data_IF_437667278086
#
_entry.id   IF_437667278086
#
_cell.length_a   1.000
_cell.length_b   1.000
_cell.length_c   1.000
_cell.angle_alpha   90.00
_cell.angle_beta   90.00
_cell.angle_gamma   90.00
#
_symmetry.space_group_name_H-M   'P 1'
#
loop_
_entity.id
_entity.type
_entity.pdbx_description
1 polymer ?
#
# COMPACT_ATOMS: atom_id res chain seq x y z
N UNK A 1 3.19 -29.61 -17.41
CA UNK A 1 3.22 -27.89 -17.30
C UNK A 1 3.99 -27.62 -16.29
N UNK A 2 5.40 -28.15 -16.13
CA UNK A 2 6.31 -27.63 -15.40
C UNK A 2 7.57 -28.10 -15.66
N UNK A 3 8.87 -27.43 -16.28
CA UNK A 3 9.94 -27.44 -16.13
C UNK A 3 10.70 -25.78 -17.00
N UNK A 4 9.93 -24.95 -16.88
CA UNK A 4 10.36 -23.60 -17.77
C UNK A 4 11.41 -22.74 -16.69
N UNK A 5 12.43 -22.88 -17.01
CA UNK A 5 13.12 -21.81 -15.96
C UNK A 5 12.76 -20.79 -15.63
N UNK A 6 12.00 -19.72 -14.84
CA UNK A 6 11.51 -18.18 -14.59
C UNK A 6 12.64 -17.89 -14.74
N UNK A 7 12.18 -16.96 -15.48
CA UNK A 7 13.24 -15.52 -15.89
C UNK A 7 13.25 -14.81 -14.95
N UNK A 8 14.62 -14.42 -14.10
CA UNK A 8 14.84 -13.55 -12.80
C UNK A 8 14.16 -12.26 -13.16
N UNK A 9 13.62 -11.53 -12.56
CA UNK A 9 12.49 -10.18 -12.54
C UNK A 9 12.79 -9.95 -11.27
N UNK A 10 13.67 -8.74 -10.85
CA UNK A 10 14.35 -7.95 -10.18
C UNK A 10 13.20 -7.43 -9.00
N UNK A 11 11.88 -6.94 -9.79
CA UNK A 11 11.53 -6.77 -9.11
C UNK A 11 9.56 -7.69 -9.84
N UNK A 12 9.54 -8.50 -9.17
CA UNK A 12 8.49 -9.59 -9.38
C UNK A 12 6.99 -9.11 -8.54
N UNK A 13 6.04 -8.87 -9.01
CA UNK A 13 4.59 -8.83 -8.69
C UNK A 13 3.89 -9.75 -8.34
N UNK A 14 3.40 -9.92 -7.24
CA UNK A 14 2.66 -11.41 -6.83
C UNK A 14 1.26 -10.85 -6.15
N UNK A 15 0.43 -10.95 -6.46
CA UNK A 15 -1.03 -10.32 -5.64
C UNK A 15 -1.01 -9.01 -5.94
N UNK A 16 -0.90 -8.73 -7.03
CA UNK A 16 -0.63 -7.03 -7.19
C UNK A 16 0.62 -6.10 -6.32
N UNK A 17 1.31 -6.55 -5.65
CA UNK A 17 2.25 -5.63 -4.86
C UNK A 17 3.69 -5.86 -5.79
N UNK A 18 4.12 -5.36 -5.85
CA UNK A 18 5.85 -4.98 -6.35
C UNK A 18 6.79 -5.64 -5.54
N UNK A 19 7.38 -6.65 -5.16
CA UNK A 19 8.64 -6.65 -4.41
C UNK A 19 10.13 -6.53 -5.16
N UNK A 20 10.82 -6.24 -4.08
CA UNK A 20 12.21 -5.46 -4.26
C UNK A 20 13.00 -6.51 -3.60
N UNK A 21 14.16 -6.56 -3.64
CA UNK A 21 15.35 -7.75 -3.49
C UNK A 21 15.36 -7.02 -2.14
N UNK A 22 15.50 -5.75 -1.77
CA UNK A 22 15.63 -5.64 0.14
C UNK A 22 13.84 -5.32 0.75
N UNK A 23 13.34 -5.84 0.21
CA UNK A 23 11.50 -5.35 0.32
C UNK A 23 11.35 -4.33 0.90
N UNK A 24 12.15 -3.06 0.28
CA UNK A 24 11.70 -1.73 1.01
C UNK A 24 10.68 -1.27 0.03
N UNK A 25 9.73 -1.96 -0.73
CA UNK A 25 8.57 -1.47 -1.75
C UNK A 25 8.58 -0.17 -2.27
N UNK A 26 10.61 0.07 -2.67
CA UNK A 26 10.01 1.67 -3.23
C UNK A 26 9.67 1.38 -4.75
N UNK A 27 9.51 0.71 -5.44
CA UNK A 27 9.27 0.32 -6.64
C UNK A 27 7.44 -0.13 -7.02
N UNK A 28 7.15 -0.74 -5.80
CA UNK A 28 5.73 -0.39 -5.62
C UNK A 28 4.99 0.98 -5.25
N UNK A 29 5.76 1.37 -4.69
CA UNK A 29 5.03 2.85 -3.71
C UNK A 29 4.98 3.90 -4.97
N UNK A 30 6.30 3.85 -6.01
CA UNK A 30 6.64 4.55 -7.47
C UNK A 30 4.70 4.49 -8.39
N UNK A 31 4.74 2.97 -8.25
CA UNK A 31 3.60 2.48 -9.33
C UNK A 31 2.52 2.82 -8.46
N UNK A 32 2.57 2.93 -7.51
CA UNK A 32 0.97 3.30 -6.62
C UNK A 32 0.60 4.81 -6.83
N UNK A 33 2.06 5.33 -6.28
CA UNK A 33 1.86 7.36 -6.83
C UNK A 33 1.72 7.24 -8.64
N UNK A 34 2.26 6.93 -9.02
CA UNK A 34 1.64 7.27 -10.57
C UNK A 34 0.57 7.15 -10.54
N UNK A 35 0.06 5.91 -10.32
CA UNK A 35 -1.62 5.23 -10.75
C UNK A 35 -2.58 6.32 -9.88
N UNK A 36 -2.20 6.67 -8.22
CA UNK A 36 -2.97 7.66 -8.25
C UNK A 36 -3.37 8.90 -8.30
N UNK A 37 -1.50 9.36 -9.03
CA UNK A 37 -1.93 10.80 -9.30
C UNK A 37 -2.82 11.06 -10.73
N UNK A 38 -2.70 10.20 -11.63
CA UNK A 38 -3.59 9.62 -12.65
C UNK A 38 -5.14 10.21 -12.43
N UNK A 39 -5.37 9.59 -11.24
CA UNK A 39 -6.46 9.31 -10.93
C UNK A 39 -7.02 10.87 -10.14
N UNK A 40 -6.26 11.42 -9.73
CA UNK A 40 -6.15 12.63 -8.87
C UNK A 40 -6.36 13.97 -9.63
N UNK A 41 -5.43 13.82 -11.14
CA UNK A 41 -6.40 14.94 -12.28
C UNK A 41 -7.29 14.60 -12.43
N UNK A 42 -7.95 13.47 -12.66
CA UNK A 42 -9.98 13.15 -12.70
C UNK A 42 -10.27 14.01 -11.53
N UNK A 43 -9.87 13.47 -10.32
CA UNK A 43 -10.60 14.20 -9.22
C UNK A 43 -10.25 15.52 -9.25
N UNK A 44 -9.75 16.45 -9.48
CA UNK A 44 -9.56 17.69 -9.78
C UNK A 44 -10.28 18.53 -10.68
N UNK A 45 -10.53 17.93 -12.44
CA UNK A 45 -11.55 18.13 -13.20
C UNK A 45 -12.70 18.29 -12.34
N UNK A 46 -12.92 17.11 -11.88
CA UNK A 46 -14.48 16.85 -11.07
C UNK A 46 -14.84 17.73 -9.73
N UNK A 47 -13.99 18.04 -9.54
CA UNK A 47 -13.70 19.07 -8.12
C UNK A 47 -13.88 20.51 -8.97
N UNK A 48 -13.92 20.61 -10.08
CA UNK A 48 -14.18 22.19 -10.60
C UNK A 48 -15.14 22.61 -10.50
N UNK A 49 -15.36 24.10 -10.66
CA UNK A 49 -16.80 24.81 -10.24
C UNK A 49 -17.79 24.21 -11.46
N UNK A 50 -17.89 23.61 -12.17
CA UNK A 50 -18.87 23.47 -13.54
C UNK A 50 -19.65 22.83 -13.20
N UNK A 51 -19.35 21.47 -12.36
CA UNK A 51 -20.21 20.52 -12.05
C UNK A 51 -21.28 20.36 -11.15
N UNK A 52 -21.09 21.18 -10.06
CA UNK A 52 -22.03 22.02 -9.05
C UNK A 52 -22.09 20.42 -8.08
N UNK A 53 -20.99 19.86 -8.34
CA UNK A 53 -21.09 18.22 -7.20
C UNK A 53 -20.88 18.06 -5.89
N UNK A 54 -21.64 17.96 -4.84
CA UNK A 54 -21.44 17.48 -3.62
C UNK A 54 -20.29 17.00 -3.11
N UNK A 55 -19.81 18.14 -1.99
CA UNK A 55 -18.60 17.21 -1.30
C UNK A 55 -18.45 15.89 -0.76
N UNK A 56 -19.63 15.61 -0.67
CA UNK A 56 -19.99 13.80 -0.25
C UNK A 56 -19.89 12.76 -1.38
N UNK A 57 -20.07 13.07 -2.39
CA UNK A 57 -19.79 13.00 -3.99
C UNK A 57 -18.39 12.11 -4.32
N UNK A 58 -17.77 13.60 -4.21
CA UNK A 58 -16.08 13.74 -4.19
C UNK A 58 -15.39 12.90 -4.02
N UNK A 59 -15.83 12.91 -2.38
CA UNK A 59 -14.89 12.34 -1.28
C UNK A 59 -15.52 10.51 -1.82
N UNK A 60 -16.49 10.40 -2.17
CA UNK A 60 -16.75 9.24 -2.28
C UNK A 60 -16.06 8.58 -3.54
N UNK A 61 -15.75 9.82 -4.39
CA UNK A 61 -15.27 9.25 -5.78
C UNK A 61 -13.42 8.98 -5.73
N UNK A 62 -13.52 10.22 -4.61
CA UNK A 62 -11.69 9.71 -3.93
C UNK A 62 -11.49 8.44 -3.10
N UNK A 63 -12.46 8.10 -2.72
CA UNK A 63 -11.92 6.90 -2.05
C UNK A 63 -12.46 5.48 -2.51
N UNK A 64 -13.20 5.46 -3.28
CA UNK A 64 -13.47 4.40 -4.58
C UNK A 64 -12.17 4.15 -5.64
N UNK A 65 -11.50 5.62 -6.01
CA UNK A 65 -10.44 5.63 -6.91
C UNK A 65 -9.41 5.87 -6.55
N UNK A 66 -8.94 6.35 -5.31
CA UNK A 66 -7.57 6.53 -4.80
C UNK A 66 -7.38 5.91 -3.92
N UNK A 67 -8.16 5.59 -2.76
CA UNK A 67 -8.19 5.10 -1.17
C UNK A 67 -8.04 3.83 -1.98
N UNK A 68 -9.20 2.88 -2.38
CA UNK A 68 -8.89 1.58 -2.22
C UNK A 68 -7.54 1.08 -3.54
N UNK A 69 -6.97 1.68 -4.18
CA UNK A 69 -5.30 1.09 -4.24
C UNK A 69 -4.21 1.71 -2.58
N UNK A 70 -4.94 2.68 -2.26
CA UNK A 70 -3.67 2.66 -1.18
C UNK A 70 -3.96 1.75 -0.35
N UNK A 71 -5.50 1.64 0.26
CA UNK A 71 -5.99 0.30 1.41
C UNK A 71 -5.56 -1.08 0.90
N UNK A 72 -5.52 -1.18 -0.57
CA UNK A 72 -4.76 -2.50 -1.11
C UNK A 72 -3.33 -2.94 -0.33
N UNK A 73 -2.34 -1.77 -0.26
CA UNK A 73 -1.10 -1.77 0.03
C UNK A 73 -1.10 -1.89 1.24
N UNK A 74 -1.96 -2.02 2.43
CA UNK A 74 -1.92 -2.20 3.70
C UNK A 74 -0.68 -2.85 4.25
N UNK A 75 -0.85 -4.14 3.62
CA UNK A 75 -0.07 -5.30 4.58
C UNK A 75 1.38 -4.60 4.52
N UNK A 76 2.20 -3.93 3.32
CA UNK A 76 3.48 -3.48 3.39
C UNK A 76 3.70 -2.53 4.36
N UNK A 77 2.59 -1.80 5.56
CA UNK A 77 2.84 -1.03 6.24
C UNK A 77 4.10 -1.06 6.90
N UNK A 78 3.97 -2.43 7.72
CA UNK A 78 5.16 -2.61 9.00
C UNK A 78 6.51 -2.15 8.36
N UNK A 79 6.47 -2.33 6.68
CA UNK A 79 8.13 -2.17 5.95
C UNK A 79 8.27 -0.84 5.29
N UNK A 80 7.30 -0.09 5.21
CA UNK A 80 6.78 1.25 4.42
C UNK A 80 8.08 2.31 5.45
N UNK A 81 8.97 2.59 4.88
CA UNK A 81 9.91 4.03 5.13
C UNK A 81 8.95 5.49 5.78
N UNK A 82 9.01 6.09 6.39
CA UNK A 82 8.18 7.64 6.69
C UNK A 82 8.10 7.90 5.49
N UNK A 83 9.19 8.41 4.80
CA UNK A 83 9.47 9.15 3.86
C UNK A 83 8.36 8.55 2.85
N UNK A 84 8.33 7.26 2.24
CA UNK A 84 7.39 6.52 1.37
C UNK A 84 6.04 6.94 2.02
N UNK A 85 5.85 6.50 3.07
CA UNK A 85 3.93 6.86 3.53
C UNK A 85 4.19 8.16 3.61
N UNK A 86 4.77 9.08 3.20
CA UNK A 86 4.24 11.00 3.63
C UNK A 86 4.43 10.63 2.01
N UNK A 87 4.95 10.34 0.84
CA UNK A 87 4.80 10.17 -0.67
C UNK A 87 3.41 9.75 -1.14
N UNK A 88 3.05 8.68 -0.40
CA UNK A 88 1.31 8.51 -0.23
C UNK A 88 0.56 9.35 0.01
N UNK A 89 0.83 9.72 1.69
CA UNK A 89 0.20 10.90 2.21
C UNK A 89 0.09 12.17 1.61
N UNK A 90 1.51 12.91 0.92
CA UNK A 90 0.98 14.02 -0.19
C UNK A 90 0.01 13.68 -1.08
N UNK A 91 -0.24 12.48 -1.63
CA UNK A 91 -1.67 12.39 -2.90
C UNK A 91 -3.07 12.66 -2.04
N UNK A 92 -2.84 11.89 -0.86
CA UNK A 92 -4.74 11.58 -0.38
C UNK A 92 -4.67 13.70 0.14
N UNK A 93 -3.71 14.19 0.57
CA UNK A 93 -3.99 15.60 0.90
C UNK A 93 -3.57 16.52 -0.34
N UNK A 94 -3.72 16.44 -1.37
CA UNK A 94 -3.89 17.01 -2.47
C UNK A 94 -5.03 16.56 -3.42
N UNK A 95 -5.22 15.35 -3.06
CA UNK A 95 -7.51 15.27 -3.31
C UNK A 95 -8.18 15.96 -2.55
N UNK A 96 -7.96 15.95 -1.08
CA UNK A 96 -8.22 17.53 -0.36
C UNK A 96 -8.35 17.83 -0.62
N UNK A 97 -7.26 19.12 -0.51
CA UNK A 97 -7.25 19.97 -1.09
C UNK A 97 -8.33 20.26 -2.33
N UNK A 98 -8.24 19.52 -3.24
CA UNK A 98 -8.75 19.66 -4.33
C UNK A 98 -10.66 19.84 -4.18
N UNK A 99 -10.57 18.76 -3.39
CA UNK A 99 -12.20 18.43 -3.21
C UNK A 99 -12.78 19.71 -2.59
N UNK A 100 -12.11 20.53 -0.79
CA UNK A 100 -12.65 20.97 -0.27
C UNK A 100 -12.21 22.72 -0.70
N UNK A 101 -11.36 22.82 -1.85
CA UNK A 101 -10.98 24.13 -2.04
C UNK A 101 -10.04 24.95 -1.34
N UNK A 102 -8.85 23.81 -0.65
CA UNK A 102 -8.34 24.30 0.88
C UNK A 102 -6.97 24.76 0.22
N UNK A 103 -6.52 26.04 0.54
CA UNK A 103 -4.94 26.61 0.40
C UNK A 103 -4.49 25.75 0.59
N UNK A 104 -2.96 25.66 -0.24
CA UNK A 104 -1.48 25.02 0.26
C UNK A 104 -1.28 24.99 1.27
N UNK A 105 -0.78 26.55 2.12
CA UNK A 105 -0.78 26.05 3.60
C UNK A 105 -1.12 25.89 4.41
N UNK A 106 -2.29 25.49 4.20
CA UNK A 106 -3.25 24.00 5.22
C UNK A 106 -2.61 23.18 5.86
N UNK A 107 -2.72 23.02 7.42
CA UNK A 107 -2.04 21.05 7.66
C UNK A 107 -2.58 20.29 7.23
N UNK A 108 -1.79 19.64 7.32
CA UNK A 108 -1.81 17.94 6.71
C UNK A 108 -2.89 17.74 8.01
N UNK A 109 -2.78 17.92 9.59
CA UNK A 109 -3.69 17.70 10.43
C UNK A 109 -5.26 17.96 9.96
N UNK A 110 -5.08 19.17 10.29
CA UNK A 110 -6.74 20.17 9.57
C UNK A 110 -7.37 19.41 8.57
N UNK A 111 -6.59 19.08 7.25
CA UNK A 111 -6.54 18.83 6.52
C UNK A 111 -7.50 17.26 6.48
N UNK A 112 -6.90 16.55 6.89
CA UNK A 112 -7.48 15.13 7.21
C UNK A 112 -9.13 15.21 8.26
N UNK A 113 -8.72 16.04 9.26
CA UNK A 113 -10.38 16.82 10.22
C UNK A 113 -11.16 17.04 9.41
N UNK A 114 -10.72 18.07 8.61
CA UNK A 114 -11.89 18.73 7.27
C UNK A 114 -12.73 17.76 6.79
N UNK A 115 -11.63 16.79 5.94
CA UNK A 115 -12.19 15.91 5.54
C UNK A 115 -12.84 14.65 6.12
N UNK A 116 -12.62 14.38 7.04
CA UNK A 116 -13.12 13.49 7.96
C UNK A 116 -12.32 12.07 7.37
N UNK A 117 -11.61 12.26 6.89
CA UNK A 117 -10.05 11.31 6.65
C UNK A 117 -9.20 11.03 7.23
N UNK A 118 -8.94 9.48 8.14
CA UNK A 118 -7.88 9.38 9.00
C UNK A 118 -6.27 9.66 8.06
N UNK A 119 -5.24 9.69 8.76
CA UNK A 119 -4.26 9.83 7.95
C UNK A 119 -3.96 8.24 7.29
N UNK A 120 -3.39 8.15 6.00
CA UNK A 120 -3.21 7.11 5.59
C UNK A 120 -2.45 5.91 6.31
N UNK A 121 -1.61 6.45 7.72
CA UNK A 121 -0.53 5.69 8.41
C UNK A 121 -1.60 4.69 9.23
N UNK A 122 -2.55 5.74 9.69
CA UNK A 122 -3.25 5.13 10.49
C UNK A 122 -4.78 4.37 9.87
N UNK A 123 -5.02 4.38 8.52
CA UNK A 123 -6.09 3.71 8.04
C UNK A 123 -5.64 2.06 7.50
N UNK A 124 -4.15 2.51 7.12
CA UNK A 124 -3.52 0.92 6.57
C UNK A 124 -3.11 -0.16 7.82
N UNK A 125 -3.42 0.77 9.53
CA UNK A 125 -3.21 0.09 10.28
C UNK A 125 -4.25 -0.49 11.01
N UNK A 126 -5.79 0.43 10.85
CA UNK A 126 -6.78 -0.13 10.85
C UNK A 126 -7.46 -0.74 10.31
N UNK A 127 -6.84 -1.35 8.90
CA UNK A 127 -7.24 -2.49 7.62
C UNK A 127 -6.20 -3.94 8.41
N UNK A 128 -5.08 -3.49 8.76
CA UNK A 128 -4.45 -4.68 9.13
C UNK A 128 -5.27 -5.33 9.99
N UNK A 129 -5.65 -4.35 11.39
CA UNK A 129 -5.98 -4.93 12.63
C UNK A 129 -7.25 -5.59 12.40
N UNK A 130 -8.43 -4.98 11.62
CA UNK A 130 -9.20 -5.29 11.75
C UNK A 130 -9.26 -7.00 10.94
N UNK A 131 -8.67 -6.95 9.65
CA UNK A 131 -8.12 -7.91 8.93
C UNK A 131 -7.40 -9.39 10.07
N UNK A 132 -6.76 -9.37 10.67
CA UNK A 132 -5.85 -9.88 11.61
C UNK A 132 -7.40 -10.61 12.85
N UNK A 133 -8.33 -9.79 13.30
CA UNK A 133 -8.88 -9.57 14.22
C UNK A 133 -10.35 -10.85 13.06
N UNK A 134 -10.43 -10.40 12.17
CA UNK A 134 -11.66 -11.62 11.47
C UNK A 134 -10.72 -12.79 11.40
N UNK A 135 -9.60 -12.70 11.09
CA UNK A 135 -8.94 -14.12 10.70
C UNK A 135 -9.38 -14.49 11.83
N UNK A 136 -8.92 -14.61 13.31
CA UNK A 136 -9.09 -15.46 14.18
C UNK A 136 -10.39 -15.68 14.76
N UNK A 137 -11.28 -14.59 14.21
CA UNK A 137 -12.73 -14.94 15.04
C UNK A 137 -13.32 -16.18 13.74
N UNK A 138 -12.75 -16.50 12.67
CA UNK A 138 -13.40 -17.13 11.81
C UNK A 138 -12.24 -18.62 11.89
N UNK A 139 -11.72 -18.55 12.61
CA UNK A 139 -10.70 -19.81 13.00
C UNK A 139 -10.41 -20.45 11.95
N UNK A 140 -9.57 -19.50 11.46
CA UNK A 140 -9.07 -19.85 10.31
C UNK A 140 -7.78 -20.98 10.25
N UNK A 141 -7.86 -22.28 10.30
CA UNK A 141 -6.94 -23.04 10.06
C UNK A 141 -5.16 -22.77 9.33
N UNK A 142 -5.35 -22.09 8.49
CA UNK A 142 -4.33 -21.83 7.68
C UNK A 142 -3.42 -20.51 8.36
N UNK A 143 -4.35 -20.18 9.28
CA UNK A 143 -3.85 -18.78 9.98
C UNK A 143 -2.96 -19.15 11.19
N UNK A 144 -3.57 -19.96 11.79
CA UNK A 144 -3.34 -20.68 13.19
C UNK A 144 -1.60 -21.88 12.81
N UNK A 145 -1.88 -22.14 11.70
CA UNK A 145 -0.62 -23.18 10.85
C UNK A 145 0.54 -21.97 10.48
N UNK A 146 0.13 -20.63 10.36
CA UNK A 146 1.26 -19.82 9.93
C UNK A 146 1.81 -18.95 10.86
N UNK A 147 0.82 -19.33 11.91
CA UNK A 147 1.11 -18.57 13.07
C UNK A 147 2.01 -19.36 14.08
N UNK A 148 1.62 -20.74 14.30
CA UNK A 148 2.28 -22.10 14.61
C UNK A 148 4.25 -22.10 13.68
N UNK A 149 4.13 -21.40 12.39
CA UNK A 149 5.19 -21.76 11.89
C UNK A 149 6.07 -20.64 12.09
N UNK A 150 5.28 -19.38 12.35
CA UNK A 150 6.14 -17.76 12.65
C UNK A 150 6.89 -18.44 14.20
N UNK A 151 6.06 -18.94 15.40
CA UNK A 151 6.53 -18.85 16.66
C UNK A 151 7.41 -19.58 16.76
N UNK A 152 7.34 -21.28 15.94
CA UNK A 152 8.35 -21.76 16.10
C UNK A 152 9.62 -21.88 15.00
N UNK A 153 9.65 -20.72 14.13
CA UNK A 153 10.61 -20.01 13.71
C UNK A 153 11.86 -20.04 13.97
N UNK A 154 12.65 -20.70 14.64
CA UNK A 154 13.87 -20.11 15.54
C UNK A 154 14.56 -18.90 14.50
N UNK A 155 14.80 -17.72 15.49
CA UNK A 155 15.54 -16.60 15.08
C UNK A 155 16.65 -16.81 14.48
N UNK A 156 17.22 -17.55 14.78
CA UNK A 156 18.82 -18.59 14.63
C UNK A 156 18.75 -19.04 12.97
N UNK A 157 17.86 -19.25 12.26
CA UNK A 157 17.68 -19.88 11.43
C UNK A 157 17.20 -18.64 10.21
N UNK A 158 16.75 -17.56 10.36
CA UNK A 158 16.74 -16.49 9.98
C UNK A 158 17.94 -15.63 9.43
N UNK A 159 18.70 -16.03 10.28
CA UNK A 159 20.03 -15.38 10.26
C UNK A 159 21.13 -15.92 9.11
N UNK A 160 20.93 -17.35 8.88
CA UNK A 160 21.50 -18.19 7.68
C UNK A 160 20.42 -17.72 6.32
N UNK A 161 19.52 -17.84 6.24
CA UNK A 161 18.99 -17.16 5.14
C UNK A 161 19.16 -15.86 4.90
N UNK A 162 20.36 -15.15 4.64
CA UNK A 162 21.06 -13.80 4.39
C UNK A 162 20.14 -13.51 2.94
N UNK A 163 19.67 -14.63 1.90
CA UNK A 163 18.92 -13.88 1.13
C UNK A 163 17.99 -15.46 0.67
N UNK A 164 17.07 -15.67 0.41
CA UNK A 164 16.67 -16.63 -0.61
C UNK A 164 17.80 -16.98 -1.54
N UNK A 165 19.04 -17.91 -1.62
CA UNK A 165 19.69 -18.16 -2.67
C UNK A 165 19.23 -18.75 -3.60
N UNK A 166 18.51 -18.45 -4.48
CA UNK A 166 18.49 -19.05 -5.40
C UNK A 166 19.71 -19.33 -6.23
N UNK A 167 20.54 -20.92 -5.85
CA UNK A 167 21.64 -21.14 -5.82
C UNK A 167 21.98 -20.71 -7.69
N UNK A 168 22.58 -19.64 -7.76
CA UNK A 168 23.40 -19.20 -9.09
C UNK A 168 24.28 -20.31 -8.94
N UNK A 169 24.54 -22.02 -9.15
CA UNK A 169 25.58 -22.48 -9.91
C UNK A 169 25.60 -21.56 -11.02
N UNK A 170 26.68 -20.77 -11.44
CA UNK A 170 27.31 -20.18 -12.51
C UNK A 170 27.71 -21.88 -12.78
N UNK A 171 27.36 -22.80 -13.55
CA UNK A 171 28.35 -23.47 -14.49
C UNK A 171 28.55 -22.59 -16.00
N UNK A 172 29.16 -22.08 -15.68
CA UNK A 172 30.41 -21.58 -17.13
C UNK A 172 31.82 -22.28 -16.94
N UNK A 173 32.14 -22.92 -17.64
CA UNK A 173 33.23 -23.49 -17.92
C UNK A 173 33.58 -24.86 -17.12
#
# INVERSE_FOLDING_TARGET
MYNHKLKYNPNPTFLGITFDQRLTFQKHVENVKKKCTNRLNCIKIISNKSWALKQSTQTAIYTSLIRSIMDHSSLILTRLSKKRLKQLQSTQNAAARAIYKLPYNFSSADLNDKAKLPSLAERMRQLNVTYCQNTILNENLLFEELLDDYENMNLTHLKKLKTFSCDMKNDLN
#
